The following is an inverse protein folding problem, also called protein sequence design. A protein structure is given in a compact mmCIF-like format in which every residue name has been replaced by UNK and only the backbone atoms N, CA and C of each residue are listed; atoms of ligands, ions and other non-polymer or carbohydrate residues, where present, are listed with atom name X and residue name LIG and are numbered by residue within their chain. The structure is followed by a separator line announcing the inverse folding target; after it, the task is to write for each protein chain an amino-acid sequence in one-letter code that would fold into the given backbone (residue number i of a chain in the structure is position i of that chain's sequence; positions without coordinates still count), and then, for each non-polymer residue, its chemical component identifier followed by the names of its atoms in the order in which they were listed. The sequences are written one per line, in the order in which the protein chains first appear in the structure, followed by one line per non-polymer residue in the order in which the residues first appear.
data_IF_121278481875
#
_entry.id   IF_121278481875
#
_cell.length_a   1.000
_cell.length_b   1.000
_cell.length_c   1.000
_cell.angle_alpha   90.00
_cell.angle_beta   90.00
_cell.angle_gamma   90.00
#
_symmetry.space_group_name_H-M   'P 1'
#
loop_
_entity.id
_entity.type
_entity.pdbx_description
1 polymer ?
#
# COMPACT_ATOMS: atom_id res chain seq x y z
N UNK A 1 -4.50 -34.98 -8.79
CA UNK A 1 -4.04 -33.78 -9.05
C UNK A 1 -4.19 -33.02 -8.40
N UNK A 2 -2.82 -32.75 -7.31
CA UNK A 2 -3.18 -31.68 -6.50
C UNK A 2 -2.62 -29.83 -6.83
N UNK A 3 -3.52 -29.15 -6.75
CA UNK A 3 -3.03 -27.87 -7.16
C UNK A 3 -3.17 -27.63 -5.90
N UNK A 4 -1.91 -27.71 -5.33
CA UNK A 4 -0.99 -27.06 -4.22
C UNK A 4 -0.46 -25.53 -4.56
N UNK A 5 -1.16 -24.71 -3.34
CA UNK A 5 0.01 -23.16 -3.94
C UNK A 5 0.07 -22.72 -4.80
N UNK A 6 -0.18 -22.00 -5.69
CA UNK A 6 0.10 -20.25 -5.67
C UNK A 6 -0.99 -19.39 -4.89
N UNK A 7 -0.36 -19.21 -3.53
CA UNK A 7 -0.77 -18.36 -2.46
C UNK A 7 -0.04 -17.57 -3.09
N UNK A 8 -0.37 -16.25 -4.31
CA UNK A 8 0.55 -15.38 -5.02
C UNK A 8 0.47 -14.26 -3.66
N UNK A 9 1.30 -14.01 -3.17
CA UNK A 9 1.47 -12.88 -1.83
C UNK A 9 0.82 -11.54 -2.62
N UNK A 10 -0.43 -11.48 -2.04
CA UNK A 10 -1.48 -10.33 -2.34
C UNK A 10 -0.56 -9.12 -1.44
N UNK A 11 -0.12 -8.02 -2.54
CA UNK A 11 -0.08 -6.82 -1.52
C UNK A 11 -0.88 -5.98 -1.20
N UNK A 12 -1.12 -5.64 -0.15
CA UNK A 12 -2.44 -4.56 0.16
C UNK A 12 -2.01 -3.11 0.49
N UNK A 13 -2.49 -1.98 -0.11
CA UNK A 13 -1.90 -0.93 -0.45
C UNK A 13 -2.79 0.17 0.00
N UNK A 14 -2.21 0.47 1.17
CA UNK A 14 -3.20 1.58 1.78
C UNK A 14 -2.32 2.97 1.29
N UNK A 15 -3.87 3.63 0.48
CA UNK A 15 -3.28 5.30 -0.10
C UNK A 15 -4.41 6.18 0.19
N UNK A 16 -4.16 7.37 0.25
CA UNK A 16 -5.21 8.42 0.13
C UNK A 16 -5.76 8.53 -1.66
N UNK A 17 -7.20 8.50 -1.26
CA UNK A 17 -7.85 8.46 -2.44
C UNK A 17 -7.84 9.94 -2.93
N UNK A 18 -7.99 10.77 -2.61
CA UNK A 18 -7.59 12.41 -2.69
C UNK A 18 -6.56 12.99 -3.37
N UNK A 19 -5.27 12.25 -3.02
CA UNK A 19 -4.21 12.41 -3.48
C UNK A 19 -3.71 11.11 -4.39
N UNK A 20 -4.58 10.45 -4.62
CA UNK A 20 -3.60 9.17 -4.88
C UNK A 20 -3.68 9.32 -6.53
N UNK A 21 -2.55 10.18 -7.09
CA UNK A 21 -2.31 10.07 -8.51
C UNK A 21 -1.77 9.15 -9.53
N UNK A 22 -0.98 8.36 -7.81
CA UNK A 22 -0.53 6.94 -9.02
C UNK A 22 -1.68 5.64 -9.77
N UNK A 23 -3.24 5.94 -9.44
CA UNK A 23 -3.89 4.68 -9.90
C UNK A 23 -4.68 5.50 -10.73
N UNK A 24 -4.90 6.61 -10.91
CA UNK A 24 -6.19 7.31 -11.26
C UNK A 24 -6.32 7.31 -13.16
N UNK A 25 -4.34 7.14 -13.70
CA UNK A 25 -4.50 6.65 -14.84
C UNK A 25 -4.99 5.09 -15.59
N UNK A 26 -5.31 4.43 -14.28
CA UNK A 26 -5.86 2.74 -14.63
C UNK A 26 -7.36 2.55 -14.25
N UNK A 27 -7.97 4.04 -13.86
CA UNK A 27 -8.88 3.68 -13.27
C UNK A 27 -10.03 4.47 -14.51
N UNK A 28 -10.90 3.63 -15.27
CA UNK A 28 -12.46 4.34 -16.24
C UNK A 28 -12.90 5.55 -15.54
N UNK A 29 -13.13 5.63 -14.21
CA UNK A 29 -14.11 6.21 -13.35
C UNK A 29 -13.39 6.85 -12.17
N UNK A 30 -13.87 7.95 -11.29
CA UNK A 30 -13.05 8.78 -10.08
C UNK A 30 -13.08 8.38 -9.08
N UNK A 31 -12.16 8.34 -8.23
CA UNK A 31 -11.54 7.62 -7.01
C UNK A 31 -12.16 7.81 -5.85
N UNK A 32 -12.82 9.06 -5.80
CA UNK A 32 -13.91 9.20 -4.72
C UNK A 32 -14.60 8.58 -4.08
N UNK A 33 -15.72 7.63 -5.28
CA UNK A 33 -16.80 7.28 -4.64
C UNK A 33 -16.41 5.68 -4.56
N UNK A 34 -14.97 4.83 -5.27
CA UNK A 34 -14.95 3.90 -5.30
C UNK A 34 -13.88 2.97 -3.99
N UNK A 35 -13.69 3.65 -2.92
CA UNK A 35 -12.54 3.96 -2.05
C UNK A 35 -13.42 4.34 -0.68
N UNK A 36 -14.50 4.37 -0.41
CA UNK A 36 -15.38 4.29 0.81
C UNK A 36 -15.02 3.31 1.83
N UNK A 37 -14.92 3.74 2.98
CA UNK A 37 -14.45 2.74 4.29
C UNK A 37 -15.72 1.42 3.48
N UNK A 38 -14.42 0.04 3.49
CA UNK A 38 -14.86 -1.31 3.39
C UNK A 38 -14.99 -1.27 2.08
N UNK A 39 -14.59 -0.72 1.26
CA UNK A 39 -14.57 -0.79 -0.08
C UNK A 39 -12.90 -0.93 -0.49
N UNK A 40 -13.09 -1.96 -1.62
CA UNK A 40 -11.42 -2.11 -2.06
C UNK A 40 -11.41 -2.12 -3.34
N UNK A 41 -10.31 -1.98 -4.29
CA UNK A 41 -10.20 -1.77 -5.60
C UNK A 41 -8.54 -3.14 -5.93
N UNK A 42 -9.40 -3.63 -7.13
CA UNK A 42 -8.27 -4.74 -6.92
C UNK A 42 -7.64 -4.60 -8.35
N UNK A 43 -6.31 -5.27 -8.37
CA UNK A 43 -5.64 -5.40 -9.84
C UNK A 43 -6.32 -6.26 -10.69
N UNK A 44 -5.77 -6.25 -11.81
CA UNK A 44 -6.27 -6.93 -13.17
C UNK A 44 -6.39 -8.26 -12.83
N UNK A 45 -5.18 -9.16 -12.33
CA UNK A 45 -4.80 -10.57 -12.22
C UNK A 45 -5.38 -11.47 -10.96
N UNK A 46 -6.27 -10.55 -9.95
CA UNK A 46 -7.22 -10.78 -9.04
C UNK A 46 -8.09 -11.70 -9.20
N UNK A 47 -8.47 -12.71 -8.71
CA UNK A 47 -10.00 -12.85 -9.35
C UNK A 47 -10.95 -13.00 -8.30
N UNK A 48 -11.18 -11.31 -8.30
CA UNK A 48 -12.52 -11.03 -8.05
C UNK A 48 -13.20 -10.04 -8.83
N UNK A 49 -14.66 -9.89 -9.06
CA UNK A 49 -15.16 -9.15 -9.57
C UNK A 49 -16.19 -8.50 -8.76
N UNK A 50 -16.14 -6.48 -9.24
CA UNK A 50 -17.30 -5.49 -8.77
C UNK A 50 -17.86 -6.09 -8.17
N UNK A 51 -18.92 -5.74 -6.83
CA UNK A 51 -19.53 -6.03 -6.24
C UNK A 51 -19.71 -7.47 -5.42
N UNK A 52 -18.79 -8.14 -5.64
CA UNK A 52 -18.25 -9.86 -4.87
C UNK A 52 -17.31 -9.15 -3.57
N UNK A 53 -17.74 -9.88 -2.25
CA UNK A 53 -16.93 -9.80 -1.25
C UNK A 53 -16.04 -10.12 -0.77
N UNK A 54 -14.61 -9.58 -0.44
CA UNK A 54 -13.61 -10.44 -0.24
C UNK A 54 -13.52 -10.17 1.35
N UNK A 55 -13.26 -11.63 1.56
CA UNK A 55 -12.91 -11.56 3.06
C UNK A 55 -11.38 -11.60 3.26
N UNK A 56 -11.26 -10.74 4.29
CA UNK A 56 -9.77 -10.57 5.20
C UNK A 56 -9.98 -10.99 6.41
N UNK A 57 -9.06 -11.19 7.02
CA UNK A 57 -9.20 -11.37 8.28
C UNK A 57 -10.79 -11.88 8.94
N UNK A 58 -11.16 -11.39 9.87
CA UNK A 58 -12.60 -11.90 10.03
C UNK A 58 -13.77 -10.47 9.49
N UNK A 59 -13.11 -9.70 8.45
CA UNK A 59 -14.15 -8.55 7.54
C UNK A 59 -14.28 -8.97 6.23
N UNK A 60 -15.52 -8.21 6.06
CA UNK A 60 -16.19 -8.29 4.26
C UNK A 60 -15.77 -7.26 3.58
N UNK A 61 -14.96 -7.16 2.52
CA UNK A 61 -15.10 -6.10 1.68
C UNK A 61 -15.67 -5.85 1.04
N UNK A 62 -16.31 -4.86 0.45
CA UNK A 62 -17.06 -4.54 -1.21
C UNK A 62 -15.76 -4.60 -2.36
N UNK A 63 -15.74 -5.09 -2.78
CA UNK A 63 -15.21 -5.10 -4.35
C UNK A 63 -15.41 -4.14 -5.49
N UNK A 64 -14.69 -2.92 -5.34
CA UNK A 64 -15.08 -1.42 -6.35
C UNK A 64 -14.54 -2.73 -7.52
N UNK A 65 -14.94 -1.40 -8.54
CA UNK A 65 -14.45 -1.54 -10.08
C UNK A 65 -12.85 -2.09 -9.94
N UNK A 66 -12.82 -2.98 -10.57
CA UNK A 66 -11.10 -4.12 -11.55
C UNK A 66 -10.68 -2.89 -11.82
N UNK A 67 -9.32 -2.74 -11.76
CA UNK A 67 -8.19 -1.39 -12.35
C UNK A 67 -7.80 -2.10 -13.74
N UNK A 68 -7.33 -1.56 -14.48
CA UNK A 68 -7.04 -2.09 -15.84
C UNK A 68 -5.62 -2.80 -16.02
N UNK A 69 -5.67 -3.41 -16.52
CA UNK A 69 -4.26 -4.41 -16.51
C UNK A 69 -2.69 -3.27 -17.23
N UNK A 70 -2.63 -2.62 -15.89
CA UNK A 70 -1.18 -2.01 -15.35
C UNK A 70 0.31 -2.54 -16.16
N UNK A 71 0.52 -3.87 -16.04
CA UNK A 71 1.75 -4.77 -16.55
C UNK A 71 2.75 -4.23 -15.38
N UNK A 72 2.69 -3.87 -14.15
CA UNK A 72 3.48 -3.85 -13.45
C UNK A 72 2.76 -4.54 -11.92
N UNK A 73 3.68 -4.61 -10.85
CA UNK A 73 3.14 -5.07 -9.17
C UNK A 73 1.70 -4.59 -8.84
N UNK A 74 1.00 -3.74 -9.51
CA UNK A 74 -0.44 -3.12 -8.92
C UNK A 74 -1.66 -4.46 -9.62
N UNK A 75 -0.88 -5.39 -10.84
CA UNK A 75 -1.97 -5.99 -11.07
C UNK A 75 -2.50 -7.52 -10.14
N UNK A 76 -1.49 -7.70 -9.07
CA UNK A 76 -1.61 -8.60 -7.95
C UNK A 76 -1.80 -7.85 -6.88
N UNK A 77 -2.36 -6.42 -6.56
CA UNK A 77 -2.02 -5.72 -5.48
C UNK A 77 -3.57 -5.16 -5.59
N UNK A 78 -3.92 -5.09 -4.07
CA UNK A 78 -5.19 -4.59 -3.51
C UNK A 78 -5.28 -3.29 -2.50
N UNK A 79 -5.79 -2.19 -3.34
CA UNK A 79 -5.74 -0.78 -2.93
C UNK A 79 -7.27 -0.57 -2.13
N UNK A 80 -7.09 0.25 -0.63
CA UNK A 80 -7.88 0.57 -0.07
C UNK A 80 -7.61 1.59 0.95
N UNK A 81 -8.52 2.15 1.22
CA UNK A 81 -8.34 3.53 1.60
C UNK A 81 -7.20 4.14 3.15
N UNK A 82 -6.45 4.77 3.64
CA UNK A 82 -6.17 4.64 5.05
C UNK A 82 -6.61 4.28 6.07
N UNK A 83 -7.72 4.29 6.24
CA UNK A 83 -8.90 3.68 7.51
C UNK A 83 -9.03 2.61 7.34
N UNK A 84 -9.18 1.87 6.48
CA UNK A 84 -9.41 0.38 5.79
C UNK A 84 -7.96 0.25 5.86
N UNK A 85 -7.11 0.35 5.56
CA UNK A 85 -5.58 -0.43 5.80
C UNK A 85 -5.15 -0.21 7.27
N UNK A 86 -5.70 0.47 7.83
CA UNK A 86 -5.80 0.66 9.30
C UNK A 86 -6.26 -0.34 10.42
N UNK A 87 -7.72 -0.51 9.80
CA UNK A 87 -8.62 -1.56 10.51
C UNK A 87 -8.20 -2.90 10.16
N UNK A 88 -7.49 -3.06 8.97
CA UNK A 88 -6.95 -4.55 8.62
C UNK A 88 -5.74 -4.62 9.25
N UNK A 89 -4.80 -3.64 9.62
CA UNK A 89 -3.48 -3.99 9.98
C UNK A 89 -3.29 -4.37 11.89
N UNK A 90 -4.82 -3.99 12.45
CA UNK A 90 -4.81 -3.70 13.83
C UNK A 90 -5.28 -5.04 13.74
N UNK A 91 -6.38 -5.78 12.88
CA UNK A 91 -6.80 -7.14 13.00
C UNK A 91 -5.64 -8.18 12.61
N UNK A 92 -4.93 -7.66 11.80
CA UNK A 92 -3.54 -8.23 11.68
C UNK A 92 -2.88 -8.78 12.77
N UNK A 93 -2.36 -7.31 13.86
CA UNK A 93 -2.14 -7.59 15.37
C UNK A 93 -1.98 -8.72 15.99
N UNK A 94 -3.51 -9.74 15.33
CA UNK A 94 -3.67 -10.59 16.24
C UNK A 94 -3.19 -12.04 15.71
N UNK A 95 -2.56 -12.13 14.41
CA UNK A 95 -1.53 -13.22 13.93
C UNK A 95 -0.29 -12.64 14.27
N UNK A 96 0.05 -11.28 13.67
CA UNK A 96 1.29 -11.23 13.63
C UNK A 96 1.54 -9.60 13.52
N UNK A 97 2.49 -8.80 14.93
CA UNK A 97 2.33 -7.55 14.72
C UNK A 97 2.80 -6.28 13.72
N UNK A 98 2.46 -5.18 13.63
CA UNK A 98 2.85 -4.47 12.48
C UNK A 98 2.80 -3.42 12.90
N UNK A 99 3.49 -2.71 12.53
CA UNK A 99 3.76 -1.11 13.27
C UNK A 99 2.88 -0.03 12.47
N UNK A 100 2.38 -0.34 11.23
CA UNK A 100 0.94 0.72 10.99
C UNK A 100 0.01 0.90 11.97
N UNK A 101 -0.13 -0.58 13.27
CA UNK A 101 -1.19 -0.64 14.07
C UNK A 101 -1.23 -0.03 15.13
N UNK A 102 0.23 0.11 14.92
CA UNK A 102 0.68 1.58 16.87
C UNK A 102 1.13 2.59 16.52
N UNK A 103 1.34 2.98 15.09
CA UNK A 103 1.80 4.86 14.87
C UNK A 103 0.96 4.58 13.27
N UNK A 104 -0.25 5.56 13.39
CA UNK A 104 -1.07 5.93 12.07
C UNK A 104 -0.89 6.55 10.80
N UNK A 105 0.70 7.56 11.65
CA UNK A 105 1.15 8.56 10.70
C UNK A 105 2.24 7.58 9.77
N UNK A 106 2.54 6.20 9.84
CA UNK A 106 3.72 5.63 9.14
C UNK A 106 3.32 5.41 7.98
N UNK A 107 3.71 5.93 7.18
CA UNK A 107 4.25 5.85 5.63
C UNK A 107 5.13 5.13 4.80
N UNK A 108 5.01 4.17 4.01
CA UNK A 108 6.07 3.60 3.58
C UNK A 108 6.57 3.97 2.45
N UNK A 109 5.92 4.84 1.16
CA UNK A 109 6.74 5.56 0.44
C UNK A 109 5.19 7.31 0.64
N UNK A 110 6.39 8.38 -0.27
CA UNK A 110 5.60 8.98 -0.94
C UNK A 110 6.28 9.36 -2.56
N UNK A 111 4.92 9.61 -3.11
CA UNK A 111 5.01 10.13 -4.30
C UNK A 111 4.88 11.44 -4.26
N UNK A 112 5.42 12.28 -4.82
CA UNK A 112 5.36 13.70 -5.15
C UNK A 112 5.18 13.63 -7.18
N UNK A 113 4.38 14.13 -7.31
CA UNK A 113 3.77 15.19 -8.89
C UNK A 113 5.01 16.43 -9.34
N UNK A 114 6.27 16.30 -9.64
CA UNK A 114 6.82 17.65 -9.95
C UNK A 114 6.00 18.27 -11.05
N UNK A 115 6.28 19.97 -11.14
CA UNK A 115 5.53 21.33 -12.18
C UNK A 115 6.87 20.60 -13.14
N UNK A 116 6.31 20.68 -14.14
CA UNK A 116 7.22 21.17 -15.32
C UNK A 116 8.14 22.17 -15.65
N UNK A 117 9.21 22.13 -15.97
CA UNK A 117 10.36 23.43 -15.64
C UNK A 117 11.27 23.19 -14.48
N UNK A 118 10.85 21.99 -13.73
CA UNK A 118 11.88 21.45 -12.40
C UNK A 118 12.23 20.37 -12.81
N UNK A 119 13.60 20.32 -12.36
CA UNK A 119 14.86 18.75 -11.97
C UNK A 119 14.62 17.51 -11.60
N UNK A 120 14.36 16.67 -12.02
CA UNK A 120 13.45 15.53 -11.04
C UNK A 120 14.50 15.39 -10.17
N UNK A 121 15.63 15.39 -10.26
CA UNK A 121 16.92 15.13 -9.45
C UNK A 121 16.90 16.11 -8.34
N UNK A 122 17.26 17.33 -8.54
CA UNK A 122 17.02 18.58 -7.75
C UNK A 122 16.12 18.58 -6.54
N UNK A 123 15.15 18.21 -7.57
CA UNK A 123 13.55 18.31 -6.14
C UNK A 123 13.79 17.11 -5.07
N UNK A 124 14.50 15.62 -5.57
CA UNK A 124 14.87 14.49 -5.19
C UNK A 124 15.79 15.08 -3.93
N UNK A 125 16.87 15.39 -4.48
CA UNK A 125 17.61 15.93 -3.60
C UNK A 125 17.58 17.09 -2.68
N UNK A 126 16.89 18.09 -2.79
CA UNK A 126 16.34 18.80 -2.03
C UNK A 126 15.65 17.46 -0.96
N UNK A 127 14.45 17.14 -1.01
CA UNK A 127 13.78 15.99 -0.27
C UNK A 127 14.94 15.64 0.84
N UNK A 128 15.73 14.98 0.05
CA UNK A 128 16.89 14.03 0.70
C UNK A 128 17.58 14.86 1.68
N UNK A 129 18.01 15.87 1.65
CA UNK A 129 18.63 16.85 2.11
C UNK A 129 18.21 17.94 3.43
N UNK A 130 16.37 18.01 2.97
CA UNK A 130 15.48 18.71 3.85
C UNK A 130 15.13 17.55 5.02
N UNK A 131 14.84 16.25 4.51
CA UNK A 131 14.63 14.92 5.77
C UNK A 131 16.04 14.26 5.85
N UNK A 132 16.79 14.63 5.96
CA UNK A 132 18.21 13.44 6.17
C UNK A 132 17.94 12.62 7.04
N UNK A 133 18.13 11.34 6.57
CA UNK A 133 17.71 10.06 7.85
C UNK A 133 18.36 10.17 9.21
N UNK A 134 17.74 10.61 9.96
CA UNK A 134 17.90 11.39 11.19
C UNK A 134 17.06 10.36 12.19
N UNK A 135 16.33 9.39 11.88
CA UNK A 135 14.47 8.76 13.19
C UNK A 135 15.51 7.47 12.75
N UNK A 136 15.75 7.14 12.23
CA UNK A 136 16.05 5.32 11.94
C UNK A 136 16.77 4.86 12.59
N UNK A 137 17.89 5.24 13.06
CA UNK A 137 19.22 4.73 13.50
C UNK A 137 19.85 4.95 15.22
N UNK A 138 17.95 5.71 15.55
CA UNK A 138 17.80 5.89 17.17
C UNK A 138 17.22 4.51 17.93
N UNK A 139 16.49 4.12 17.32
CA UNK A 139 15.77 3.07 17.51
C UNK A 139 15.98 1.75 17.73
N UNK A 140 17.24 0.82 17.05
CA UNK A 140 17.86 -0.17 16.93
C UNK A 140 18.41 -0.14 18.52
N UNK A 141 18.35 -1.13 19.63
CA UNK A 141 18.97 -1.39 20.55
C UNK A 141 19.94 -2.06 20.19
N UNK A 142 21.61 -1.34 20.76
CA UNK A 142 23.06 -2.10 20.24
C UNK A 142 23.09 -3.34 20.66
N UNK A 143 22.23 -3.71 20.11
CA UNK A 143 23.35 -5.51 19.82
C UNK A 143 23.64 -6.26 18.31
N UNK A 144 24.63 -6.28 18.01
CA UNK A 144 25.31 -7.29 17.02
C UNK A 144 26.51 -7.04 17.14
N UNK A 145 27.38 -7.31 18.28
CA UNK A 145 29.06 -7.41 17.81
C UNK A 145 29.16 -8.18 17.13
N UNK A 146 30.16 -7.73 15.51
CA UNK A 146 30.36 -8.55 14.46
C UNK A 146 31.94 -9.02 14.51
N UNK A 147 32.37 -9.66 15.62
CA UNK A 147 33.77 -10.39 15.46
C UNK A 147 33.78 -11.08 14.13
N UNK A 148 34.87 -10.76 13.35
CA UNK A 148 35.15 -11.06 11.93
C UNK A 148 36.62 -11.95 12.56
N UNK A 149 37.16 -12.96 12.08
CA UNK A 149 38.27 -13.47 12.38
C UNK A 149 39.36 -12.77 11.40
#
# INVERSE_FOLDING_TARGET
MNAGCCAYPLQRIGFDPETGLIIQPWLSYGLEHLLADGKILVGSSINAEAGQKLKFFDRNFLVAPRLEKTGIGFDTSVFMNFSTAKKLAQESERMQWHPVAEDDRLISSVVVKIKNGYDVKDVANGILQAYPKKAWLLWFPKTCSMTFP
#
